data_IF_038208461893
#
_entry.id   IF_038208461893
#
_cell.length_a   1.000
_cell.length_b   1.000
_cell.length_c   1.000
_cell.angle_alpha   90.00
_cell.angle_beta   90.00
_cell.angle_gamma   90.00
#
_symmetry.space_group_name_H-M   'P 1'
#
loop_
_entity.id
_entity.type
_entity.pdbx_description
1 polymer ?
#
# COMPACT_ATOMS: atom_id res chain seq x y z
N UNK A 1 9.89 41.09 22.21
CA UNK A 1 10.68 40.45 22.07
C UNK A 1 10.52 38.71 21.92
N UNK A 2 10.84 38.38 20.73
CA UNK A 2 10.45 36.93 20.31
C UNK A 2 11.71 36.18 20.47
N UNK A 3 10.91 35.16 21.29
CA UNK A 3 12.02 33.98 22.23
C UNK A 3 12.18 33.01 20.82
N UNK A 4 13.39 33.17 20.47
CA UNK A 4 14.38 32.20 19.02
C UNK A 4 14.27 30.80 19.57
N UNK A 5 12.89 30.06 19.42
CA UNK A 5 13.06 28.44 19.44
C UNK A 5 14.54 28.07 19.23
N UNK A 6 15.15 27.34 20.52
CA UNK A 6 16.60 26.91 19.93
C UNK A 6 16.26 25.37 19.02
N UNK A 7 16.55 25.87 17.61
CA UNK A 7 16.77 24.81 16.97
C UNK A 7 17.85 23.49 17.18
N UNK A 8 17.79 22.36 17.88
CA UNK A 8 19.10 21.27 18.35
C UNK A 8 19.30 21.29 17.28
N UNK A 9 20.91 21.24 17.84
CA UNK A 9 21.57 20.95 16.90
C UNK A 9 22.27 19.31 17.13
N UNK A 10 21.65 18.62 16.15
CA UNK A 10 21.75 17.28 17.16
C UNK A 10 23.23 16.39 17.04
N UNK A 11 23.93 15.79 18.08
CA UNK A 11 25.10 16.15 18.23
C UNK A 11 25.59 14.71 16.94
N UNK A 12 27.24 14.74 16.87
CA UNK A 12 27.48 14.14 15.91
C UNK A 12 27.53 12.41 15.90
N UNK A 13 27.15 11.54 14.81
CA UNK A 13 27.06 10.43 14.72
C UNK A 13 28.05 9.88 14.47
N UNK A 14 28.72 9.02 14.65
CA UNK A 14 30.66 8.40 14.60
C UNK A 14 30.33 7.38 13.43
N UNK A 15 31.23 7.78 12.13
CA UNK A 15 31.78 7.07 11.36
C UNK A 15 31.44 5.40 11.75
N UNK A 16 31.29 4.42 11.27
CA UNK A 16 31.73 3.35 11.35
C UNK A 16 31.08 2.36 10.33
N UNK A 17 31.36 1.08 9.79
CA UNK A 17 31.24 0.49 8.27
C UNK A 17 30.38 -0.75 9.02
N UNK A 18 29.36 -1.20 8.11
CA UNK A 18 28.92 -2.36 7.94
C UNK A 18 27.32 -2.80 8.41
N UNK A 19 26.52 -2.63 7.15
CA UNK A 19 25.05 -2.58 6.69
C UNK A 19 24.56 -3.44 7.64
N UNK A 20 23.33 -2.83 8.04
CA UNK A 20 22.23 -3.82 8.99
C UNK A 20 21.11 -2.31 9.10
N UNK A 21 20.03 -2.65 8.19
CA UNK A 21 19.05 -1.27 8.74
C UNK A 21 19.14 -0.31 9.19
N UNK A 22 19.09 0.78 8.78
CA UNK A 22 19.66 2.12 9.05
C UNK A 22 17.99 2.88 9.85
N UNK A 23 17.68 2.19 10.99
CA UNK A 23 17.18 3.16 12.44
C UNK A 23 18.21 2.97 13.27
N UNK A 24 18.59 3.96 13.62
CA UNK A 24 19.53 4.25 14.85
C UNK A 24 18.30 4.59 15.83
N UNK A 25 18.22 4.03 16.75
CA UNK A 25 16.92 3.98 17.71
C UNK A 25 17.85 5.08 19.00
N UNK A 26 17.38 6.21 18.67
CA UNK A 26 17.47 7.30 20.05
C UNK A 26 16.67 7.82 20.37
N UNK A 27 16.51 7.83 21.99
CA UNK A 27 15.54 7.89 23.56
C UNK A 27 15.94 9.28 23.24
N UNK A 28 14.80 10.13 23.16
CA UNK A 28 15.00 11.53 24.02
C UNK A 28 14.81 11.25 25.67
N UNK A 29 15.07 12.57 26.42
CA UNK A 29 15.17 12.29 27.94
C UNK A 29 13.70 11.98 28.48
N UNK A 30 12.29 11.91 27.75
CA UNK A 30 11.29 11.55 28.14
C UNK A 30 10.60 10.09 27.55
N UNK A 31 12.05 9.27 26.68
CA UNK A 31 11.45 8.38 26.35
C UNK A 31 11.09 7.90 24.86
N UNK A 32 10.56 9.22 24.50
CA UNK A 32 9.86 9.10 22.95
C UNK A 32 11.41 8.07 22.34
N UNK A 33 10.77 7.23 21.39
CA UNK A 33 11.71 6.74 20.39
C UNK A 33 11.67 7.33 19.05
N UNK A 34 12.89 8.10 18.43
CA UNK A 34 13.00 8.71 17.15
C UNK A 34 14.20 7.22 16.63
N UNK A 35 13.42 7.48 15.05
CA UNK A 35 14.59 6.73 13.81
C UNK A 35 14.95 7.81 13.45
N UNK A 36 16.16 7.69 13.41
CA UNK A 36 16.96 8.63 11.97
C UNK A 36 17.09 8.00 10.95
N UNK A 37 15.92 8.60 9.89
CA UNK A 37 16.55 8.01 8.40
C UNK A 37 15.31 8.65 7.65
N UNK A 38 15.12 8.18 6.35
CA UNK A 38 14.43 9.05 5.41
C UNK A 38 13.38 7.54 4.51
N UNK A 39 12.34 7.76 4.69
CA UNK A 39 11.62 6.77 3.30
C UNK A 39 11.17 7.85 2.06
N UNK A 40 11.12 6.84 1.11
CA UNK A 40 11.18 7.05 -0.17
C UNK A 40 9.67 6.22 -0.69
N UNK A 41 8.40 7.52 -0.61
CA UNK A 41 7.29 6.78 -1.00
C UNK A 41 6.89 6.84 -2.55
N UNK A 42 6.72 6.10 -3.44
CA UNK A 42 7.18 5.86 -4.68
C UNK A 42 5.86 5.20 -5.75
N UNK A 43 5.49 5.86 -7.08
CA UNK A 43 4.60 5.20 -7.74
C UNK A 43 5.11 4.56 -8.74
N UNK A 44 5.33 2.99 -9.06
CA UNK A 44 6.19 2.52 -10.56
C UNK A 44 4.84 1.56 -10.56
N UNK A 45 5.30 1.33 -12.38
CA UNK A 45 4.63 1.02 -13.02
C UNK A 45 4.96 -0.84 -12.87
N UNK A 46 3.76 -1.32 -12.58
CA UNK A 46 3.62 -2.37 -12.11
C UNK A 46 4.23 -3.56 -13.14
N UNK A 47 4.13 -3.75 -14.31
CA UNK A 47 3.97 -4.53 -15.40
C UNK A 47 5.60 -4.33 -16.10
N UNK A 48 6.54 -3.24 -16.10
CA UNK A 48 7.34 -3.05 -16.55
C UNK A 48 8.94 -2.01 -15.16
N UNK A 49 8.00 -1.94 -14.04
CA UNK A 49 9.12 -1.94 -12.86
C UNK A 49 9.63 -0.99 -12.98
N UNK A 50 9.03 0.02 -13.90
CA UNK A 50 9.36 1.79 -13.88
C UNK A 50 9.25 2.91 -12.39
N UNK A 51 10.02 3.03 -12.15
CA UNK A 51 9.66 4.39 -11.23
C UNK A 51 8.96 5.43 -11.89
N UNK A 52 7.80 5.82 -11.61
CA UNK A 52 7.13 7.12 -12.23
C UNK A 52 6.56 8.15 -11.71
N UNK A 53 6.56 8.28 -10.06
CA UNK A 53 6.95 9.50 -9.20
C UNK A 53 6.99 9.21 -7.92
N UNK A 54 7.88 9.82 -7.23
CA UNK A 54 8.22 9.59 -5.62
C UNK A 54 7.79 10.81 -5.09
N UNK A 55 8.05 10.35 -3.82
CA UNK A 55 8.39 11.76 -2.62
C UNK A 55 9.09 11.17 -1.17
N UNK A 56 9.70 12.33 -0.95
CA UNK A 56 10.80 11.65 0.32
C UNK A 56 10.58 12.33 1.27
N UNK A 57 10.45 11.30 2.69
CA UNK A 57 9.74 12.13 3.92
C UNK A 57 10.52 11.66 4.87
N UNK A 58 10.84 12.07 6.13
CA UNK A 58 11.19 11.77 7.21
C UNK A 58 11.29 10.50 8.07
N UNK A 59 11.89 9.74 8.18
CA UNK A 59 11.61 8.35 8.81
C UNK A 59 10.43 7.98 9.83
N UNK A 60 10.19 9.13 10.83
CA UNK A 60 9.18 9.25 11.66
C UNK A 60 7.66 9.43 11.22
N UNK A 61 7.46 9.75 9.74
CA UNK A 61 6.19 10.21 9.18
C UNK A 61 5.29 8.79 9.13
N UNK A 62 4.77 8.85 9.28
CA UNK A 62 3.44 7.63 8.28
C UNK A 62 3.63 7.60 7.23
N UNK A 63 3.07 5.89 7.09
CA UNK A 63 3.70 6.10 5.10
C UNK A 63 2.21 6.07 4.53
N UNK A 64 1.12 5.57 5.47
CA UNK A 64 -0.56 5.90 4.88
C UNK A 64 -0.86 7.12 4.33
N UNK A 65 -0.54 8.21 5.00
CA UNK A 65 -1.07 9.70 4.14
C UNK A 65 -0.21 9.67 3.05
N UNK A 66 1.04 9.34 2.38
CA UNK A 66 1.72 9.77 1.30
C UNK A 66 1.26 8.81 0.15
N UNK A 67 0.74 7.83 0.03
CA UNK A 67 0.01 7.36 -0.98
C UNK A 67 -1.32 8.32 -1.54
N UNK A 68 -2.26 9.07 -1.20
CA UNK A 68 -2.50 10.10 -2.13
C UNK A 68 -1.37 11.22 -2.72
N UNK A 69 -0.78 11.36 -2.08
CA UNK A 69 0.55 12.37 -2.14
C UNK A 69 1.03 12.18 -3.33
N UNK A 70 1.38 11.15 -3.73
CA UNK A 70 2.44 10.54 -4.56
C UNK A 70 1.50 9.98 -6.05
N UNK A 71 0.46 10.05 -5.95
CA UNK A 71 -0.45 9.65 -6.86
C UNK A 71 -0.57 11.21 -7.45
N UNK A 72 -1.23 12.21 -6.39
CA UNK A 72 -1.42 13.69 -7.06
C UNK A 72 -0.14 13.88 -7.85
N UNK A 73 1.05 13.65 -7.54
CA UNK A 73 2.26 14.04 -8.23
C UNK A 73 2.44 12.99 -9.70
N UNK A 74 2.17 11.86 -9.72
CA UNK A 74 2.23 11.35 -10.91
C UNK A 74 1.07 11.50 -11.89
N UNK A 75 -0.21 12.18 -11.16
CA UNK A 75 -1.19 13.05 -12.23
C UNK A 75 -0.86 14.20 -12.93
N UNK A 76 -0.29 14.89 -11.99
CA UNK A 76 0.37 16.41 -12.55
C UNK A 76 1.63 16.29 -13.47
N UNK A 77 2.41 15.23 -13.61
CA UNK A 77 3.59 15.10 -14.18
C UNK A 77 3.15 14.26 -15.49
N UNK A 78 1.99 13.45 -15.57
CA UNK A 78 1.78 12.45 -16.79
C UNK A 78 0.17 12.70 -17.05
N UNK A 79 0.14 12.83 -18.08
CA UNK A 79 -1.92 13.18 -18.50
C UNK A 79 -1.80 11.66 -19.09
N UNK A 80 -0.94 11.21 -19.09
CA UNK A 80 -1.65 9.67 -19.74
C UNK A 80 -1.91 8.69 -18.68
N UNK A 81 -1.05 8.91 -17.52
CA UNK A 81 -0.87 8.17 -16.07
C UNK A 81 -2.69 8.57 -15.21
N UNK A 82 -3.40 7.35 -15.63
CA UNK A 82 -5.07 6.64 -15.73
C UNK A 82 -5.05 5.13 -15.10
N UNK A 83 -4.12 4.82 -14.00
CA UNK A 83 -4.09 3.47 -13.86
C UNK A 83 -5.54 2.33 -13.41
N UNK A 84 -5.72 1.96 -13.77
CA UNK A 84 -7.30 0.81 -13.60
C UNK A 84 -7.35 0.61 -12.12
N UNK A 85 -5.81 0.26 -11.41
CA UNK A 85 -5.82 -0.24 -10.57
C UNK A 85 -4.85 0.01 -9.78
N UNK A 86 -4.73 -0.12 -8.68
CA UNK A 86 -3.40 0.45 -7.43
C UNK A 86 -3.30 -0.58 -6.48
N UNK A 87 -2.02 -1.00 -6.72
CA UNK A 87 -1.62 -2.07 -5.71
C UNK A 87 -0.53 -1.18 -4.45
N UNK A 88 -0.70 -1.55 -2.88
CA UNK A 88 0.08 -1.18 -2.29
C UNK A 88 0.14 -1.75 -1.03
N UNK A 89 0.69 -1.44 0.03
CA UNK A 89 1.63 -2.55 1.09
C UNK A 89 0.40 -2.05 2.17
N UNK A 90 -0.24 -3.31 3.31
CA UNK A 90 -0.56 -2.98 4.26
C UNK A 90 -0.61 -1.99 4.93
N UNK A 91 0.82 -1.20 5.01
CA UNK A 91 1.04 -0.14 5.36
C UNK A 91 0.00 1.04 4.96
N UNK A 92 -0.51 1.00 4.13
CA UNK A 92 -1.01 2.23 3.52
C UNK A 92 -2.93 1.58 3.51
N UNK A 93 -3.01 0.93 4.34
CA UNK A 93 -4.23 0.77 5.07
C UNK A 93 -5.45 1.90 5.61
N UNK A 94 -5.88 2.56 4.75
CA UNK A 94 -6.27 3.19 5.43
C UNK A 94 -7.83 3.68 5.00
N UNK A 95 -8.72 4.42 5.57
CA UNK A 95 -9.84 4.63 4.69
C UNK A 95 -9.93 5.62 3.62
N UNK A 96 -8.75 6.54 4.04
CA UNK A 96 -8.62 7.93 3.53
C UNK A 96 -8.24 7.94 2.62
N UNK A 97 -7.42 6.74 2.05
CA UNK A 97 -6.49 6.09 0.51
C UNK A 97 -7.12 5.56 -0.36
N UNK A 98 -8.47 4.70 0.57
CA UNK A 98 -9.57 3.98 -0.37
C UNK A 98 -10.28 4.68 -0.94
N UNK A 99 -10.87 5.66 -0.17
CA UNK A 99 -12.19 7.14 -1.03
C UNK A 99 -11.14 7.58 -2.19
N UNK A 100 -9.91 7.90 -1.61
CA UNK A 100 -8.83 8.57 -2.61
C UNK A 100 -9.12 7.78 -4.37
N UNK A 101 -8.87 6.75 -3.80
CA UNK A 101 -8.40 5.98 -5.06
C UNK A 101 -9.63 5.87 -5.88
N UNK A 102 -10.82 4.99 -4.84
CA UNK A 102 -12.57 4.90 -5.69
C UNK A 102 -12.93 6.29 -6.24
N UNK A 103 -12.59 7.67 -5.50
CA UNK A 103 -12.79 8.65 -6.46
C UNK A 103 -11.91 9.20 -7.58
N UNK A 104 -11.05 8.12 -7.96
CA UNK A 104 -10.37 8.66 -8.90
C UNK A 104 -10.50 7.62 -10.14
N UNK A 105 -11.58 6.24 -9.75
CA UNK A 105 -12.15 5.07 -10.48
C UNK A 105 -11.09 4.52 -10.36
N UNK A 106 -9.76 4.05 -9.55
CA UNK A 106 -8.95 3.24 -9.16
C UNK A 106 -8.89 2.24 -8.17
N UNK A 107 -9.30 1.22 -8.80
CA UNK A 107 -9.45 -0.56 -7.74
C UNK A 107 -8.69 -0.34 -6.72
N UNK A 108 -8.40 -0.15 -5.30
CA UNK A 108 -7.54 -0.59 -4.74
C UNK A 108 -7.76 -1.81 -3.89
N UNK A 109 -6.17 -2.53 -4.27
CA UNK A 109 -5.59 -3.91 -4.11
C UNK A 109 -4.57 -3.65 -2.83
N UNK A 110 -5.33 -3.08 -1.80
CA UNK A 110 -4.41 -3.18 -0.39
C UNK A 110 -4.94 -4.35 0.57
N UNK A 111 -4.31 -4.88 1.31
CA UNK A 111 -4.41 -5.63 2.44
C UNK A 111 -4.64 -5.22 3.40
N UNK A 112 -6.09 -5.62 4.29
CA UNK A 112 -6.81 -4.61 5.55
C UNK A 112 -5.52 -5.17 6.62
N UNK A 113 -5.79 -4.27 7.44
CA UNK A 113 -4.69 -4.79 8.89
C UNK A 113 -6.08 -5.38 9.39
N UNK A 114 -5.42 -6.80 9.98
CA UNK A 114 -6.11 -7.45 10.85
C UNK A 114 -6.57 -6.78 12.42
N UNK A 115 -7.93 -6.38 12.17
CA UNK A 115 -8.87 -5.79 13.69
C UNK A 115 -7.56 -5.91 14.78
N UNK A 116 -8.04 -4.92 15.44
CA UNK A 116 -7.36 -5.09 16.64
C UNK A 116 -8.21 -4.89 17.69
N UNK A 117 -8.85 -5.49 19.21
CA UNK A 117 -9.58 -5.35 19.76
C UNK A 117 -10.40 -4.26 20.23
N UNK A 118 -10.44 -2.92 19.05
CA UNK A 118 -10.83 -2.22 19.68
C UNK A 118 -11.67 -1.46 18.25
N UNK A 119 -11.79 -2.84 16.98
CA UNK A 119 -12.13 -2.67 15.98
C UNK A 119 -13.64 -2.25 16.11
N UNK A 120 -14.82 -1.46 16.39
CA UNK A 120 -15.88 -1.53 16.81
C UNK A 120 -16.93 -2.19 15.34
N UNK A 121 -15.48 -2.02 14.38
CA UNK A 121 -16.82 -2.41 12.95
C UNK A 121 -16.60 -3.79 13.01
N UNK A 122 -15.73 -4.82 13.59
CA UNK A 122 -15.67 -6.20 13.55
C UNK A 122 -16.72 -6.81 14.34
N UNK A 123 -17.95 -6.00 14.74
CA UNK A 123 -19.09 -6.87 15.66
C UNK A 123 -19.53 -7.92 14.84
N UNK A 124 -18.89 -8.88 14.23
CA UNK A 124 -18.98 -10.25 13.82
C UNK A 124 -20.23 -10.23 12.42
N UNK A 125 -19.96 -8.85 11.95
CA UNK A 125 -20.69 -9.19 10.48
C UNK A 125 -19.50 -9.04 9.57
N UNK A 126 -18.19 -8.70 9.67
CA UNK A 126 -17.15 -8.81 8.71
C UNK A 126 -16.10 -10.12 9.32
N UNK A 127 -15.48 -10.89 8.51
CA UNK A 127 -14.48 -11.77 8.77
C UNK A 127 -12.87 -10.72 8.57
N UNK A 128 -11.92 -11.64 8.97
CA UNK A 128 -10.46 -10.88 9.40
C UNK A 128 -9.99 -10.37 7.63
N UNK A 129 -10.47 -10.73 6.56
CA UNK A 129 -10.26 -11.00 5.27
C UNK A 129 -11.28 -9.60 4.45
N UNK A 130 -12.28 -9.01 5.34
CA UNK A 130 -13.20 -7.98 5.50
C UNK A 130 -14.44 -8.24 4.44
N UNK A 131 -14.77 -9.90 4.13
CA UNK A 131 -16.10 -10.60 3.97
C UNK A 131 -17.04 -10.58 4.95
N UNK A 132 -18.70 -10.40 4.65
CA UNK A 132 -19.56 -10.47 5.48
C UNK A 132 -19.86 -11.70 5.25
N UNK A 133 -20.30 -11.93 7.02
CA UNK A 133 -20.75 -13.64 7.21
C UNK A 133 -22.57 -13.31 7.19
N UNK A 134 -23.02 -14.68 7.10
CA UNK A 134 -24.09 -14.90 7.55
C UNK A 134 -24.35 -15.19 9.14
N UNK A 135 -25.47 -15.65 9.14
CA UNK A 135 -25.88 -15.82 10.70
C UNK A 135 -25.38 -17.49 11.25
N UNK A 136 -24.68 -17.78 10.70
CA UNK A 136 -24.44 -19.37 10.82
C UNK A 136 -22.61 -19.12 10.53
N UNK A 137 -21.84 -17.84 10.14
CA UNK A 137 -20.84 -17.69 10.72
C UNK A 137 -19.95 -18.05 9.65
N UNK A 138 -20.58 -18.01 8.47
CA UNK A 138 -19.95 -18.82 7.14
C UNK A 138 -20.17 -17.60 5.94
N UNK A 139 -18.55 -17.24 5.90
CA UNK A 139 -18.56 -16.06 4.47
C UNK A 139 -19.64 -16.37 3.40
N UNK A 140 -20.10 -14.60 3.23
CA UNK A 140 -21.08 -14.69 2.05
C UNK A 140 -20.10 -14.35 0.78
N UNK A 141 -20.96 -14.49 -0.40
CA UNK A 141 -20.81 -14.32 -1.52
C UNK A 141 -20.97 -13.14 -2.15
N UNK A 142 -20.44 -12.52 -3.04
CA UNK A 142 -20.63 -11.19 -3.43
C UNK A 142 -21.90 -11.64 -5.06
N UNK A 143 -22.95 -10.97 -5.55
CA UNK A 143 -23.78 -11.49 -6.29
C UNK A 143 -24.14 -10.93 -7.38
N UNK A 144 -24.06 -9.42 -6.84
CA UNK A 144 -23.80 -7.81 -7.89
C UNK A 144 -23.98 -6.84 -6.89
N UNK A 145 -24.60 -5.65 -8.02
CA UNK A 145 -24.56 -4.18 -7.38
C UNK A 145 -25.99 -3.56 -7.66
N UNK A 146 -26.92 -3.14 -6.39
CA UNK A 146 -28.12 -2.60 -6.71
C UNK A 146 -28.09 -1.46 -8.09
N UNK A 147 -28.93 -1.43 -8.40
CA UNK A 147 -29.47 -0.40 -9.34
C UNK A 147 -28.79 1.20 -8.39
N UNK A 148 -28.70 1.15 -6.94
CA UNK A 148 -28.49 2.62 -6.18
C UNK A 148 -26.98 2.15 -5.90
N UNK A 149 -26.23 1.04 -6.27
CA UNK A 149 -24.76 1.35 -5.85
C UNK A 149 -24.32 0.58 -4.64
N UNK A 150 -25.52 -0.15 -4.21
CA UNK A 150 -25.08 -1.43 -2.77
C UNK A 150 -24.90 -2.57 -3.42
N UNK A 151 -23.45 -3.04 -2.61
CA UNK A 151 -23.31 -4.45 -2.92
C UNK A 151 -24.05 -5.55 -2.09
N UNK A 152 -24.45 -6.85 -2.59
CA UNK A 152 -25.37 -7.49 -2.55
C UNK A 152 -24.68 -8.76 -2.42
N UNK A 153 -24.82 -9.56 -0.95
CA UNK A 153 -23.65 -10.63 -0.76
C UNK A 153 -25.15 -11.47 -0.07
N UNK A 154 -24.74 -12.54 -0.98
CA UNK A 154 -26.15 -14.01 -0.44
C UNK A 154 -25.27 -15.16 0.38
N UNK A 155 -25.63 -15.78 1.06
CA UNK A 155 -25.18 -17.42 1.67
C UNK A 155 -25.10 -17.87 0.40
N UNK A 156 -23.79 -18.72 0.13
CA UNK A 156 -23.44 -19.53 -0.71
C UNK A 156 -24.33 -21.01 -0.65
N UNK A 157 -24.57 -21.46 0.65
CA UNK A 157 -24.68 -22.82 0.83
C UNK A 157 -26.50 -22.78 0.66
N UNK A 158 -26.97 -21.76 1.11
CA UNK A 158 -28.76 -21.19 1.27
C UNK A 158 -29.33 -21.99 2.26
N UNK A 159 -28.18 -22.60 3.35
CA UNK A 159 -28.48 -23.64 4.40
C UNK A 159 -27.27 -23.84 5.73
N UNK A 160 -26.88 -22.66 6.08
CA UNK A 160 -25.65 -22.65 6.90
C UNK A 160 -26.30 -23.19 8.13
N UNK A 161 -25.23 -24.66 8.55
CA UNK A 161 -25.52 -25.06 9.41
C UNK A 161 -25.50 -24.08 11.04
N UNK A 162 -26.50 -22.99 10.95
CA UNK A 162 -26.78 -22.63 12.95
C UNK A 162 -26.89 -23.57 13.42
N UNK A 163 -25.29 -23.73 14.58
CA UNK A 163 -25.61 -25.08 15.42
C UNK A 163 -26.63 -25.71 15.89
N UNK A 164 -26.40 -27.25 15.03
CA UNK A 164 -27.16 -28.02 15.98
C UNK A 164 -27.79 -27.88 16.95
N UNK A 165 -29.40 -27.37 17.14
CA UNK A 165 -30.09 -26.59 18.45
C UNK A 165 -31.05 -27.44 18.07
N UNK A 166 -31.61 -28.34 18.45
CA UNK A 166 -32.88 -29.16 18.32
C UNK A 166 -32.89 -29.96 17.43
N UNK A 167 -32.84 -31.12 17.57
CA UNK A 167 -33.35 -32.58 16.53
C UNK A 167 -33.61 -32.48 14.92
N UNK A 168 -32.14 -32.56 14.36
CA UNK A 168 -32.31 -32.91 13.15
C UNK A 168 -33.10 -31.81 11.74
N UNK A 169 -33.16 -30.55 12.26
CA UNK A 169 -33.74 -29.67 11.10
C UNK A 169 -32.48 -29.01 10.76
N UNK A 170 -32.20 -29.05 8.71
CA UNK A 170 -31.46 -28.33 8.41
C UNK A 170 -32.05 -27.07 8.46
N UNK A 171 -31.52 -25.86 9.03
CA UNK A 171 -32.11 -24.64 9.03
C UNK A 171 -31.67 -23.93 7.45
N UNK A 172 -32.27 -23.58 6.89
CA UNK A 172 -31.95 -22.72 5.55
C UNK A 172 -31.68 -21.14 5.85
N UNK A 173 -30.37 -21.07 5.12
CA UNK A 173 -29.91 -19.55 5.84
C UNK A 173 -30.14 -19.06 4.30
N UNK A 174 -31.22 -18.00 4.69
CA UNK A 174 -31.39 -17.38 3.25
C UNK A 174 -31.22 -15.78 3.70
N UNK A 175 -29.83 -15.67 4.79
CA UNK A 175 -29.48 -14.16 4.75
C UNK A 175 -29.23 -13.05 3.70
N UNK A 176 -29.51 -12.05 3.35
CA UNK A 176 -29.01 -11.23 2.05
C UNK A 176 -28.68 -9.82 2.91
N UNK A 177 -27.48 -9.89 2.55
CA UNK A 177 -26.61 -8.59 2.93
C UNK A 177 -26.62 -7.80 1.74
N UNK A 178 -26.81 -6.49 2.18
CA UNK A 178 -26.56 -5.34 1.13
C UNK A 178 -26.40 -4.06 2.15
N UNK A 179 -25.21 -3.52 1.48
CA UNK A 179 -24.58 -2.32 1.78
C UNK A 179 -24.00 -1.55 0.77
N UNK A 180 -24.15 -0.10 0.84
CA UNK A 180 -23.70 0.70 0.02
C UNK A 180 -22.21 1.44 0.39
N UNK A 181 -21.31 0.57 -0.01
CA UNK A 181 -19.41 0.84 0.23
C UNK A 181 -19.54 2.62 0.36
N UNK A 182 -19.88 3.51 -0.20
CA UNK A 182 -20.00 4.73 -0.40
C UNK A 182 -20.66 5.41 0.87
N UNK A 183 -21.55 4.52 2.02
CA UNK A 183 -21.84 5.13 3.07
C UNK A 183 -21.13 5.17 3.94
N UNK A 184 -19.87 5.00 4.17
CA UNK A 184 -18.88 5.64 4.71
C UNK A 184 -17.38 5.43 4.67
N UNK A 185 -16.66 5.98 5.19
CA UNK A 185 -15.08 5.46 4.44
C UNK A 185 -14.57 4.46 4.81
N UNK A 186 -15.03 3.74 6.23
CA UNK A 186 -14.57 2.62 6.52
C UNK A 186 -15.19 1.60 6.02
N UNK A 187 -16.43 1.41 5.41
CA UNK A 187 -17.61 0.73 4.37
C UNK A 187 -16.68 0.89 3.08
N UNK A 188 -16.31 1.42 2.63
CA UNK A 188 -15.11 2.59 1.34
C UNK A 188 -14.11 1.45 1.28
N UNK A 189 -13.57 0.95 3.07
CA UNK A 189 -12.14 0.25 3.12
C UNK A 189 -12.21 -0.96 2.98
N UNK A 190 -13.70 -1.92 3.71
CA UNK A 190 -13.89 -3.09 3.43
C UNK A 190 -14.07 -3.49 2.03
N UNK A 191 -15.39 -2.96 1.88
CA UNK A 191 -16.28 -3.12 0.72
C UNK A 191 -16.12 -2.50 -0.87
N UNK A 192 -15.44 -1.58 -0.69
CA UNK A 192 -14.95 -0.62 -2.06
C UNK A 192 -14.54 -1.19 -3.16
N UNK A 193 -13.26 -2.23 -2.67
CA UNK A 193 -12.49 -2.37 -3.57
C UNK A 193 -13.59 -3.45 -5.02
N UNK A 194 -12.99 -3.35 -5.95
CA UNK A 194 -13.93 -3.51 -7.67
C UNK A 194 -13.67 -5.36 -7.49
N UNK A 195 -12.63 -5.33 -7.52
CA UNK A 195 -11.70 -6.82 -7.36
C UNK A 195 -12.19 -7.60 -5.86
N UNK A 196 -12.85 -8.27 -5.79
CA UNK A 196 -12.92 -9.08 -4.49
C UNK A 196 -11.71 -9.74 -3.92
N UNK A 197 -11.61 -9.52 -2.58
CA UNK A 197 -10.44 -9.64 -1.80
C UNK A 197 -10.42 -11.44 -1.93
N UNK A 198 -9.29 -11.84 -1.32
CA UNK A 198 -9.40 -13.46 -1.66
C UNK A 198 -9.58 -13.66 -3.11
N UNK A 199 -10.12 -13.14 -4.25
CA UNK A 199 -10.05 -13.72 -5.28
C UNK A 199 -8.80 -14.32 -5.99
N UNK A 200 -9.22 -15.50 -6.79
CA UNK A 200 -8.02 -15.53 -7.78
C UNK A 200 -7.19 -14.32 -8.19
N UNK A 201 -7.54 -13.61 -8.84
CA UNK A 201 -7.97 -12.28 -9.77
C UNK A 201 -7.21 -11.03 -8.66
N UNK A 202 -7.48 -10.65 -7.78
CA UNK A 202 -7.18 -9.78 -6.51
C UNK A 202 -5.61 -10.70 -6.40
N UNK A 203 -5.71 -12.02 -6.10
CA UNK A 203 -4.33 -12.45 -5.49
C UNK A 203 -2.93 -12.28 -7.06
N UNK A 204 -3.53 -12.14 -8.13
CA UNK A 204 -2.34 -11.79 -9.26
C UNK A 204 -2.20 -10.45 -9.21
N UNK A 205 -3.42 -9.70 -9.05
CA UNK A 205 -3.38 -7.85 -8.84
C UNK A 205 -2.05 -7.70 -7.40
N UNK A 206 -2.86 -8.03 -7.10
CA UNK A 206 -1.64 -8.17 -5.13
C UNK A 206 -0.10 -8.60 -5.65
N UNK A 207 -0.30 -9.62 -6.23
CA UNK A 207 1.54 -10.08 -6.75
C UNK A 207 2.30 -10.14 -7.69
N UNK A 208 1.42 -8.19 -8.09
CA UNK A 208 2.25 -7.92 -8.70
C UNK A 208 3.08 -6.26 -8.14
N UNK A 209 2.93 -6.51 -6.90
CA UNK A 209 3.85 -5.79 -5.44
C UNK A 209 5.54 -6.27 -6.04
N UNK A 210 5.46 -7.36 -6.06
CA UNK A 210 6.47 -8.10 -6.50
C UNK A 210 7.63 -7.22 -7.28
N UNK A 211 7.16 -6.32 -8.56
CA UNK A 211 7.98 -5.83 -9.55
C UNK A 211 8.29 -4.53 -8.50
N UNK A 212 7.65 -3.88 -7.74
CA UNK A 212 7.74 -2.66 -7.03
C UNK A 212 9.08 -3.22 -6.02
N UNK A 213 8.55 -4.28 -4.99
CA UNK A 213 10.33 -4.82 -4.13
C UNK A 213 11.14 -4.79 -4.58
N UNK A 214 11.37 -5.90 -6.33
CA UNK A 214 12.39 -5.68 -7.17
C UNK A 214 13.32 -4.27 -7.42
N UNK A 215 12.29 -3.63 -7.95
CA UNK A 215 12.68 -2.25 -8.19
C UNK A 215 13.19 -1.12 -6.74
N UNK A 216 12.82 -1.59 -5.66
CA UNK A 216 13.20 -1.25 -4.49
C UNK A 216 14.67 -1.71 -4.04
N UNK A 217 14.98 -2.86 -4.19
CA UNK A 217 16.00 -3.79 -3.87
C UNK A 217 16.98 -3.58 -4.83
N UNK A 218 16.54 -3.03 -6.51
CA UNK A 218 18.02 -2.88 -7.15
C UNK A 218 18.28 -1.47 -7.18
N UNK A 219 17.35 -0.25 -6.27
CA UNK A 219 17.60 1.11 -6.59
C UNK A 219 18.82 0.90 -5.35
N UNK A 220 18.80 0.11 -4.01
CA UNK A 220 19.11 -0.11 -2.82
C UNK A 220 20.61 -0.62 -3.12
N UNK A 221 20.77 -1.87 -4.08
CA UNK A 221 21.95 -2.45 -4.39
C UNK A 221 22.94 -1.78 -5.56
N UNK A 222 22.26 -1.04 -6.33
CA UNK A 222 23.04 -0.46 -7.64
C UNK A 222 23.79 0.76 -7.20
N UNK A 223 21.93 1.72 -6.70
CA UNK A 223 22.36 2.77 -6.20
C UNK A 223 22.59 3.39 -5.00
N UNK A 224 23.03 2.50 -4.30
CA UNK A 224 23.67 3.11 -2.97
C UNK A 224 22.55 3.75 -2.26
N UNK A 225 20.85 3.65 -1.82
CA UNK A 225 20.39 3.68 -1.15
C UNK A 225 20.18 3.63 0.20
N UNK A 226 20.86 2.96 0.54
CA UNK A 226 21.32 2.36 2.23
C UNK A 226 22.38 2.62 2.75
N UNK A 227 23.60 2.95 1.72
CA UNK A 227 24.81 3.37 2.33
C UNK A 227 25.19 4.77 1.30
N UNK A 228 24.37 5.63 1.33
CA UNK A 228 24.36 7.10 1.23
C UNK A 228 25.34 7.64 2.21
N UNK A 229 26.05 8.44 1.55
CA UNK A 229 26.75 9.46 2.28
C UNK A 229 26.43 10.45 2.73
N UNK A 230 25.04 11.13 2.23
CA UNK A 230 24.50 12.82 2.08
C UNK A 230 23.74 12.93 3.26
N UNK A 231 23.72 13.58 3.50
CA UNK A 231 22.58 14.11 4.83
C UNK A 231 22.03 15.18 4.85
N UNK A 232 20.10 15.49 5.40
CA UNK A 232 19.30 16.54 5.30
C UNK A 232 18.32 16.01 4.05
N UNK A 233 17.11 15.78 3.99
CA UNK A 233 16.49 15.73 3.44
C UNK A 233 16.24 16.16 1.92
N UNK A 234 16.55 17.04 1.64
CA UNK A 234 16.96 18.05 0.00
C UNK A 234 18.21 17.12 -0.84
N UNK A 235 19.19 17.60 -0.03
CA UNK A 235 20.37 16.28 -0.43
C UNK A 235 19.92 14.72 -0.62
N UNK A 236 19.50 14.42 0.15
CA UNK A 236 18.66 12.71 -0.09
C UNK A 236 17.55 12.73 -1.39
N UNK A 237 17.04 13.72 -1.02
CA UNK A 237 15.79 13.79 -1.84
C UNK A 237 16.61 14.06 -3.71
N UNK A 238 17.76 14.42 -3.79
CA UNK A 238 18.50 14.72 -4.97
C UNK A 238 19.26 13.38 -5.32
N UNK A 239 19.82 12.66 -4.29
CA UNK A 239 20.17 11.50 -4.30
C UNK A 239 19.40 10.21 -5.10
N UNK A 240 18.21 9.77 -4.24
CA UNK A 240 17.25 9.44 -5.26
C UNK A 240 16.63 10.22 -6.49
N UNK A 241 16.53 11.04 -6.60
CA UNK A 241 16.07 11.66 -8.09
C UNK A 241 17.33 11.13 -8.85
N UNK A 242 18.67 11.39 -8.72
CA UNK A 242 19.32 11.06 -9.88
C UNK A 242 19.28 9.44 -10.30
N UNK A 243 19.54 8.52 -9.14
CA UNK A 243 19.47 7.15 -8.76
C UNK A 243 18.32 6.51 -9.53
N UNK A 244 16.99 7.42 -9.37
CA UNK A 244 15.74 7.09 -10.66
C UNK A 244 15.91 7.45 -11.98
N UNK A 245 16.07 8.65 -12.02
CA UNK A 245 16.59 8.51 -13.50
C UNK A 245 17.92 7.98 -13.99
N UNK A 246 18.91 7.72 -13.12
CA UNK A 246 20.19 6.83 -13.40
C UNK A 246 18.97 5.32 -14.29
N UNK A 247 18.37 5.04 -13.22
CA UNK A 247 17.72 3.79 -13.76
C UNK A 247 17.06 3.99 -14.87
N UNK A 248 15.84 4.71 -14.77
CA UNK A 248 15.48 5.21 -16.06
C UNK A 248 15.87 5.64 -17.31
N UNK A 249 16.96 5.85 -17.03
CA UNK A 249 18.07 6.55 -18.84
C UNK A 249 18.66 4.44 -18.91
N UNK A 250 19.01 3.79 -18.24
CA UNK A 250 19.55 2.49 -18.24
C UNK A 250 18.36 1.44 -19.04
N UNK A 251 17.42 2.02 -18.15
CA UNK A 251 16.17 1.31 -18.89
C UNK A 251 15.40 1.86 -20.67
N UNK A 252 15.78 3.06 -20.76
CA UNK A 252 15.57 2.94 -22.32
C UNK A 252 16.51 2.96 -22.88
N UNK A 253 17.93 2.77 -22.69
CA UNK A 253 19.18 2.50 -23.04
C UNK A 253 18.54 0.71 -23.72
N UNK A 254 17.91 -0.21 -22.62
CA UNK A 254 17.78 -1.76 -23.39
C UNK A 254 16.70 -1.57 -24.47
N UNK A 255 16.05 -0.67 -24.21
CA UNK A 255 14.71 -0.51 -24.94
C UNK A 255 14.90 -0.32 -26.60
N UNK A 256 15.75 1.14 -26.57
CA UNK A 256 16.61 1.24 -27.76
C UNK A 256 17.45 0.29 -28.51
N UNK A 257 18.28 -0.85 -27.58
CA UNK A 257 18.88 -2.12 -28.47
C UNK A 257 17.44 -3.21 -28.79
N UNK A 258 16.58 -2.98 -28.47
CA UNK A 258 15.51 -4.12 -28.66
C UNK A 258 15.47 -5.36 -27.78
N UNK A 259 15.98 -4.83 -26.83
CA UNK A 259 15.69 -5.55 -25.40
C UNK A 259 15.13 -5.14 -24.34
N UNK A 260 13.77 -5.27 -24.62
CA UNK A 260 12.25 -5.28 -23.85
C UNK A 260 12.56 -5.74 -22.58
N UNK A 261 13.23 -6.90 -22.42
CA UNK A 261 12.99 -7.80 -20.88
C UNK A 261 14.30 -7.13 -20.38
N UNK A 262 15.22 -6.19 -20.84
CA UNK A 262 16.20 -5.91 -20.00
C UNK A 262 16.06 -4.52 -19.18
N UNK A 263 14.86 -4.20 -19.91
CA UNK A 263 14.22 -2.69 -18.85
C UNK A 263 13.96 -2.94 -17.08
N UNK A 264 13.93 -3.97 -17.12
CA UNK A 264 13.50 -4.36 -15.64
C UNK A 264 14.63 -4.46 -14.56
N UNK A 265 16.27 -5.13 -15.35
CA UNK A 265 17.30 -5.26 -15.01
C UNK A 265 18.40 -4.48 -15.36
N UNK A 266 17.80 -2.69 -15.89
CA UNK A 266 18.91 -1.80 -15.90
C UNK A 266 19.90 -1.61 -14.94
N UNK A 267 20.80 -2.77 -14.42
CA UNK A 267 21.68 -2.52 -13.43
C UNK A 267 22.83 -2.80 -14.35
N UNK A 268 23.66 -1.66 -15.08
CA UNK A 268 25.00 -2.41 -15.47
C UNK A 268 25.82 -3.52 -14.80
N UNK A 269 25.78 -4.77 -15.47
CA UNK A 269 26.85 -5.29 -15.33
C UNK A 269 28.19 -4.48 -15.44
N UNK A 270 28.50 -4.81 -13.61
CA UNK A 270 29.98 -4.12 -13.78
C UNK A 270 30.97 -5.29 -14.37
N UNK A 271 31.70 -5.07 -15.15
CA UNK A 271 32.69 -5.69 -15.73
C UNK A 271 33.83 -5.80 -15.05
#
# INVERSE_FOLDING_TARGET
MPTRARRAVPPATPKRPGGVKHSAKSKDKEGTEFFFGYKMHMVADAKYGLPLAFRVTPGNRSDSPELPEVMKKAYGDYVWFKPSVATADRGYDAATNFTYLYGKNVDPIIHIRKPTSRDDLYDGVYDKDSLPHCLGNVPMEFVGTSGKGEYIYHCKEGGCHLKKSMKGGILHCDTVYSEDPAASPELMRILGPITRRNSPEWNDLYAKRWSVERLFKTLKESRRLEAHCVRGLAHITLHMMMSTLAFQASALAEVKKGNHGGMRWAVPKVA
#
